data_IF_174021140686
#
_entry.id   IF_174021140686
#
_cell.length_a   1.000
_cell.length_b   1.000
_cell.length_c   1.000
_cell.angle_alpha   90.00
_cell.angle_beta   90.00
_cell.angle_gamma   90.00
#
_symmetry.space_group_name_H-M   'P 1'
#
loop_
_entity.id
_entity.type
_entity.pdbx_description
1 polymer ?
#
# COMPACT_ATOMS: atom_id res chain seq x y z
N UNK A 1 -46.23 -2.69 10.45
CA UNK A 1 -44.63 -2.63 10.69
C UNK A 1 -44.47 -2.37 9.22
N UNK A 2 -44.28 -1.08 8.79
CA UNK A 2 -43.85 -1.38 7.43
C UNK A 2 -42.30 -1.65 7.40
N UNK A 3 -42.41 -3.09 5.92
CA UNK A 3 -41.45 -3.43 5.81
C UNK A 3 -40.10 -2.56 5.72
N UNK A 4 -38.49 -3.00 5.31
CA UNK A 4 -37.79 -2.19 5.05
C UNK A 4 -37.81 -1.56 3.44
N UNK A 5 -37.31 -0.03 3.81
CA UNK A 5 -37.58 0.55 2.49
C UNK A 5 -36.62 0.51 1.30
N UNK A 6 -35.81 -0.30 1.49
CA UNK A 6 -35.07 -0.76 0.40
C UNK A 6 -35.35 -2.32 0.82
N UNK A 7 -35.64 -3.19 -0.91
CA UNK A 7 -35.55 -4.13 -1.27
C UNK A 7 -35.14 -4.86 -1.55
N UNK A 8 -34.42 -3.68 -2.70
CA UNK A 8 -33.04 -4.35 -3.36
C UNK A 8 -32.00 -3.15 -3.67
N UNK A 9 -30.83 -3.07 -2.51
CA UNK A 9 -30.01 -2.62 -2.54
C UNK A 9 -28.49 -2.85 -3.14
N UNK A 10 -28.35 -2.34 -4.43
CA UNK A 10 -27.10 -2.19 -5.21
C UNK A 10 -25.65 -1.93 -4.05
N UNK A 11 -24.98 -2.66 -3.75
CA UNK A 11 -23.46 -2.39 -3.16
C UNK A 11 -22.30 -2.75 -4.40
N UNK A 12 -21.75 -1.59 -4.63
CA UNK A 12 -20.43 -2.07 -5.07
C UNK A 12 -19.07 -1.63 -3.70
N UNK A 13 -17.90 -2.15 -4.59
CA UNK A 13 -16.70 -2.26 -3.48
C UNK A 13 -15.89 -1.80 -4.40
N UNK A 14 -14.95 -0.35 -3.64
CA UNK A 14 -13.75 0.00 -4.46
C UNK A 14 -12.95 -0.94 -4.36
N UNK A 15 -11.70 -0.74 -3.90
CA UNK A 15 -10.27 -1.49 -4.27
C UNK A 15 -10.66 -2.28 -2.83
N UNK A 16 -10.46 -3.63 -2.89
CA UNK A 16 -10.87 -5.14 -2.38
C UNK A 16 -9.73 -5.08 -1.16
N UNK A 17 -9.74 -5.34 0.20
CA UNK A 17 -8.90 -5.14 0.92
C UNK A 17 -8.67 -6.79 1.23
N UNK A 18 -7.31 -7.48 1.48
CA UNK A 18 -7.20 -9.04 1.89
C UNK A 18 -7.79 -9.23 2.92
N UNK A 19 -8.10 -10.51 2.72
CA UNK A 19 -9.09 -11.13 4.33
C UNK A 19 -8.36 -11.60 5.48
N UNK A 20 -7.03 -11.30 5.58
CA UNK A 20 -6.05 -11.10 6.95
C UNK A 20 -6.14 -9.82 7.28
N UNK A 21 -6.79 -8.87 6.51
CA UNK A 21 -6.11 -7.10 6.95
C UNK A 21 -7.15 -6.40 7.27
N UNK A 22 -7.43 -5.30 8.33
CA UNK A 22 -8.16 -4.51 7.98
C UNK A 22 -7.83 -3.53 7.87
N UNK A 23 -8.86 -2.13 8.00
CA UNK A 23 -8.61 -0.85 7.52
C UNK A 23 -9.81 -0.21 6.87
N UNK A 24 -9.81 0.88 5.84
CA UNK A 24 -10.43 1.32 5.08
C UNK A 24 -11.07 0.52 3.84
N UNK A 25 -12.33 0.08 3.84
CA UNK A 25 -13.13 -0.43 2.94
C UNK A 25 -14.03 0.26 2.27
N UNK A 26 -14.19 1.08 1.31
CA UNK A 26 -14.63 1.89 0.23
C UNK A 26 -16.04 1.11 -0.23
N UNK A 27 -17.38 1.20 0.33
CA UNK A 27 -18.30 0.82 -0.22
C UNK A 27 -19.62 2.31 -1.42
N UNK A 28 -19.93 1.23 -2.46
CA UNK A 28 -20.89 2.29 -3.04
C UNK A 28 -22.16 1.84 -2.88
N UNK A 29 -23.60 2.91 -2.85
CA UNK A 29 -24.55 1.73 -2.66
C UNK A 29 -25.50 2.75 -3.57
N UNK A 30 -26.57 2.10 -4.27
CA UNK A 30 -27.06 2.53 -5.23
C UNK A 30 -26.58 3.23 -6.75
N UNK A 31 -26.82 4.50 -6.57
CA UNK A 31 -25.97 5.31 -7.65
C UNK A 31 -24.85 5.84 -7.45
N UNK A 32 -24.61 5.84 -5.93
CA UNK A 32 -22.95 5.85 -5.47
C UNK A 32 -21.70 4.91 -6.14
N UNK A 33 -22.34 3.81 -6.31
CA UNK A 33 -21.55 2.65 -7.55
C UNK A 33 -20.86 3.79 -8.30
N UNK A 34 -21.27 4.73 -9.36
CA UNK A 34 -21.05 5.51 -10.47
C UNK A 34 -19.52 6.00 -9.74
N UNK A 35 -19.28 6.93 -8.82
CA UNK A 35 -18.15 7.29 -7.74
C UNK A 35 -16.95 6.48 -7.47
N UNK A 36 -17.45 5.19 -7.64
CA UNK A 36 -16.38 3.70 -7.21
C UNK A 36 -15.28 4.17 -8.99
N UNK A 37 -15.45 4.34 -9.70
CA UNK A 37 -15.10 4.10 -11.12
C UNK A 37 -14.25 5.44 -10.74
N UNK A 38 -14.59 6.86 -10.86
CA UNK A 38 -14.03 7.71 -10.62
C UNK A 38 -12.29 8.17 -9.07
N UNK A 39 -13.05 7.42 -7.96
CA UNK A 39 -11.94 7.11 -7.33
C UNK A 39 -11.14 6.62 -7.15
N UNK A 40 -11.50 4.80 -8.44
CA UNK A 40 -10.41 4.41 -8.68
C UNK A 40 -9.09 4.74 -10.22
N UNK A 41 -10.01 5.61 -10.92
CA UNK A 41 -9.38 7.03 -11.81
C UNK A 41 -8.42 7.91 -10.96
N UNK A 42 -9.00 8.31 -10.12
CA UNK A 42 -7.75 9.25 -9.08
C UNK A 42 -6.57 9.00 -8.70
N UNK A 43 -6.52 7.46 -8.62
CA UNK A 43 -4.81 7.18 -8.73
C UNK A 43 -4.55 7.04 -7.40
N UNK A 44 -5.25 7.00 -6.13
CA UNK A 44 -5.11 7.70 -5.11
C UNK A 44 -4.01 6.54 -4.22
N UNK A 45 -3.49 7.25 -3.18
CA UNK A 45 -1.81 6.62 -2.51
C UNK A 45 -3.36 5.88 -1.59
N UNK A 46 -2.41 4.94 -1.60
CA UNK A 46 -3.06 3.86 0.09
C UNK A 46 -1.93 4.11 0.72
N UNK A 47 -2.33 4.09 2.22
CA UNK A 47 -0.94 3.78 3.55
C UNK A 47 -1.77 2.40 4.00
N UNK A 48 -0.92 1.68 4.17
CA UNK A 48 -0.59 0.81 5.46
C UNK A 48 0.26 0.70 6.58
N UNK A 49 0.00 -0.44 7.51
CA UNK A 49 0.78 -0.94 8.64
C UNK A 49 1.08 -2.02 8.58
N UNK A 50 2.02 -2.53 8.58
CA UNK A 50 2.34 -3.87 7.57
C UNK A 50 3.40 -4.68 9.06
N UNK A 51 2.38 -5.17 9.49
CA UNK A 51 3.45 -6.40 10.66
C UNK A 51 4.08 -7.71 9.99
N UNK A 52 5.47 -7.58 10.78
CA UNK A 52 6.21 -8.52 10.24
C UNK A 52 7.11 -9.88 10.64
N UNK A 53 7.25 -10.85 11.15
CA UNK A 53 7.85 -11.69 11.80
C UNK A 53 9.68 -12.10 11.52
N UNK A 54 10.52 -11.61 11.73
CA UNK A 54 11.68 -12.11 11.57
C UNK A 54 12.06 -13.37 11.72
N UNK A 55 13.02 -14.23 10.55
CA UNK A 55 13.41 -15.60 10.70
C UNK A 55 12.48 -16.74 10.94
N UNK A 56 11.15 -16.13 9.70
CA UNK A 56 10.47 -17.30 9.46
C UNK A 56 10.06 -16.67 7.97
N UNK A 57 9.75 -17.48 7.26
CA UNK A 57 9.43 -18.15 5.91
C UNK A 57 8.19 -18.45 5.56
N UNK A 58 7.18 -18.02 4.87
CA UNK A 58 5.93 -19.35 4.68
C UNK A 58 5.91 -19.28 2.62
N UNK A 59 5.44 -20.17 2.92
CA UNK A 59 5.06 -20.57 0.91
C UNK A 59 3.90 -19.45 0.17
N UNK A 60 3.02 -18.85 1.28
CA UNK A 60 2.17 -17.97 0.69
C UNK A 60 2.50 -16.22 0.95
N UNK A 61 3.30 -16.34 1.82
CA UNK A 61 4.07 -15.39 2.51
C UNK A 61 3.20 -14.50 3.60
N UNK A 62 2.03 -15.40 3.58
CA UNK A 62 1.03 -15.10 5.45
C UNK A 62 2.04 -15.57 6.36
N UNK A 63 1.23 -15.14 7.76
CA UNK A 63 1.86 -15.67 9.13
C UNK A 63 0.82 -16.92 8.81
N UNK A 64 -0.23 -17.25 8.37
CA UNK A 64 -0.70 -18.88 8.53
C UNK A 64 0.07 -19.73 7.87
N UNK A 65 0.74 -19.00 6.52
CA UNK A 65 1.33 -19.82 5.93
C UNK A 65 2.11 -21.41 6.08
N UNK A 66 2.15 -22.36 5.48
CA UNK A 66 2.93 -22.97 5.50
C UNK A 66 4.42 -22.95 5.49
N UNK A 67 5.12 -23.36 6.44
CA UNK A 67 6.07 -22.81 7.39
C UNK A 67 7.44 -23.60 6.60
N UNK A 68 8.69 -22.66 5.25
CA UNK A 68 9.31 -23.27 3.96
C UNK A 68 10.79 -23.34 5.08
N UNK A 69 11.09 -21.94 6.04
CA UNK A 69 12.19 -22.22 6.98
C UNK A 69 12.20 -21.45 7.82
N UNK A 70 12.61 -21.79 8.99
CA UNK A 70 12.97 -20.94 10.18
C UNK A 70 14.22 -20.46 10.48
N UNK A 71 15.14 -19.63 10.80
CA UNK A 71 16.33 -18.69 10.68
C UNK A 71 16.73 -18.38 12.19
N UNK A 72 17.81 -18.06 12.47
CA UNK A 72 17.87 -16.89 13.78
C UNK A 72 17.95 -15.66 13.19
N UNK A 73 17.31 -14.80 14.06
CA UNK A 73 17.58 -13.56 13.77
C UNK A 73 18.36 -12.19 15.09
N UNK A 74 18.52 -13.04 16.15
CA UNK A 74 19.70 -12.37 16.91
C UNK A 74 20.47 -10.96 16.24
N UNK A 75 20.83 -11.29 14.83
CA UNK A 75 21.86 -10.63 14.43
C UNK A 75 21.18 -9.40 13.15
N UNK A 76 19.76 -9.39 13.67
CA UNK A 76 18.77 -8.34 12.96
C UNK A 76 19.10 -6.97 14.12
N UNK A 77 19.27 -5.76 13.46
CA UNK A 77 19.00 -4.61 14.88
C UNK A 77 18.17 -3.64 13.47
N UNK A 78 17.95 -2.78 14.42
CA UNK A 78 17.50 -1.61 13.79
C UNK A 78 17.42 -1.03 13.01
N UNK A 79 19.07 -0.77 12.81
CA UNK A 79 19.69 -0.03 12.17
C UNK A 79 20.05 -1.07 10.75
N UNK A 80 19.78 -2.05 10.95
CA UNK A 80 20.24 -2.68 9.63
C UNK A 80 19.02 -2.69 8.64
N UNK A 81 17.81 -2.73 9.51
CA UNK A 81 16.23 -2.80 8.65
C UNK A 81 16.17 -1.49 8.38
N UNK A 82 16.56 -0.37 9.20
CA UNK A 82 16.66 1.17 8.26
C UNK A 82 17.31 1.75 7.14
N UNK A 83 18.67 0.55 6.99
CA UNK A 83 19.21 0.75 5.76
C UNK A 83 18.78 0.02 5.02
N UNK A 84 17.78 -1.02 5.35
CA UNK A 84 17.23 -1.88 3.99
C UNK A 84 15.94 -0.83 3.53
N UNK A 85 15.44 -0.47 3.84
CA UNK A 85 13.75 0.35 4.00
C UNK A 85 14.49 1.42 2.94
N UNK A 86 15.84 2.35 3.42
CA UNK A 86 16.25 3.69 2.59
C UNK A 86 16.95 2.88 1.37
N UNK A 87 17.18 1.74 0.99
CA UNK A 87 17.82 1.46 0.00
C UNK A 87 16.03 1.31 -0.84
N UNK A 88 15.48 0.42 -0.27
CA UNK A 88 13.92 -0.04 -0.77
C UNK A 88 12.95 1.75 -1.57
N UNK A 89 12.90 2.55 -0.33
CA UNK A 89 13.01 4.31 -0.84
C UNK A 89 13.31 4.93 -1.55
N UNK A 90 14.89 4.36 -1.90
CA UNK A 90 15.44 5.14 -3.25
C UNK A 90 15.18 4.40 -4.16
N UNK A 91 14.92 3.43 -4.48
CA UNK A 91 14.77 2.61 -5.45
C UNK A 91 13.22 2.94 -6.01
N UNK A 92 12.16 2.94 -5.22
CA UNK A 92 11.03 3.62 -5.28
C UNK A 92 10.78 4.78 -5.96
N UNK A 93 11.85 5.66 -5.52
CA UNK A 93 11.40 7.09 -5.69
C UNK A 93 12.05 7.16 -7.33
N UNK A 94 13.19 6.50 -7.37
CA UNK A 94 13.71 6.20 -9.12
C UNK A 94 12.88 5.91 -9.74
N UNK A 95 12.39 4.75 -9.77
CA UNK A 95 10.93 4.11 -10.34
C UNK A 95 9.42 4.84 -10.25
N UNK A 96 9.45 5.92 -9.58
CA UNK A 96 8.19 7.16 -9.51
C UNK A 96 8.75 7.98 -10.33
N UNK A 97 9.69 8.42 -10.68
CA UNK A 97 9.99 9.42 -11.74
C UNK A 97 10.04 8.63 -13.13
N UNK A 98 10.64 7.73 -13.51
CA UNK A 98 10.61 7.10 -14.52
C UNK A 98 8.78 6.83 -14.93
N UNK A 99 8.15 6.10 -14.22
CA UNK A 99 6.80 6.21 -14.43
C UNK A 99 5.69 7.19 -14.36
N UNK A 100 6.31 8.23 -13.81
CA UNK A 100 5.24 9.13 -14.17
C UNK A 100 5.28 10.11 -15.30
N UNK A 101 5.96 9.74 -16.35
CA UNK A 101 5.95 10.44 -17.58
C UNK A 101 6.35 11.94 -17.30
N UNK A 102 6.82 12.81 -16.25
CA UNK A 102 6.73 14.25 -16.41
C UNK A 102 8.26 14.19 -17.03
N UNK A 103 8.29 15.48 -17.71
CA UNK A 103 9.93 15.77 -17.88
C UNK A 103 10.01 16.58 -16.58
N UNK A 104 10.89 16.07 -15.52
CA UNK A 104 11.79 16.73 -14.41
C UNK A 104 12.39 18.28 -14.93
N UNK A 105 12.56 18.31 -15.61
CA UNK A 105 13.32 19.72 -16.36
C UNK A 105 12.28 21.05 -16.46
N UNK A 106 11.16 20.38 -15.99
CA UNK A 106 9.63 21.34 -16.34
C UNK A 106 9.56 22.10 -14.54
N UNK A 107 8.91 23.74 -14.81
CA UNK A 107 8.44 24.07 -14.17
C UNK A 107 7.33 23.23 -13.36
N UNK A 108 6.54 22.58 -14.48
CA UNK A 108 5.41 21.80 -13.89
C UNK A 108 5.77 20.69 -12.79
N UNK A 109 6.93 19.87 -13.54
CA UNK A 109 7.34 18.93 -12.36
C UNK A 109 7.59 19.23 -11.44
N UNK A 110 8.23 20.62 -10.68
CA UNK A 110 8.66 21.15 -9.56
C UNK A 110 7.44 21.58 -9.25
N UNK A 111 6.56 22.26 -9.33
CA UNK A 111 5.20 22.46 -8.68
C UNK A 111 4.42 21.14 -8.19
N UNK A 112 4.72 19.87 -9.31
CA UNK A 112 3.92 18.65 -8.90
C UNK A 112 4.47 17.74 -7.96
N UNK A 113 5.79 18.85 -7.91
CA UNK A 113 6.69 17.66 -6.53
C UNK A 113 6.94 18.08 -5.45
N UNK A 114 6.45 18.97 -5.10
CA UNK A 114 5.98 20.94 -4.20
C UNK A 114 4.87 20.10 -3.53
N UNK A 115 3.86 19.91 -4.01
CA UNK A 115 2.27 19.99 -4.01
C UNK A 115 2.62 17.91 -3.71
N UNK A 116 3.15 17.63 -3.61
CA UNK A 116 3.49 15.83 -3.81
C UNK A 116 2.50 14.93 -4.44
N UNK A 117 2.42 15.65 -5.55
CA UNK A 117 1.45 15.06 -6.86
C UNK A 117 1.63 14.29 -7.81
N UNK A 118 3.31 14.10 -7.82
CA UNK A 118 3.95 12.85 -8.72
C UNK A 118 3.78 11.81 -8.45
N UNK A 119 2.80 11.68 -9.07
CA UNK A 119 2.74 9.97 -9.52
C UNK A 119 2.26 9.07 -11.05
N UNK A 120 2.38 7.71 -11.24
CA UNK A 120 2.05 6.84 -12.52
C UNK A 120 0.84 7.37 -12.51
N UNK A 121 0.63 7.93 -13.59
CA UNK A 121 -1.16 7.95 -14.28
C UNK A 121 -1.50 7.02 -15.60
N UNK A 122 0.02 6.37 -15.54
CA UNK A 122 -0.10 4.25 -16.70
C UNK A 122 0.13 3.60 -16.06
N UNK A 123 0.16 2.77 -16.59
CA UNK A 123 0.44 1.51 -16.08
C UNK A 123 1.99 1.52 -15.67
N UNK A 124 1.92 0.89 -14.21
CA UNK A 124 3.78 0.94 -13.65
C UNK A 124 3.36 -0.22 -12.26
N UNK A 125 4.53 -1.34 -12.19
CA UNK A 125 4.94 -1.81 -11.33
C UNK A 125 4.24 -0.81 -9.85
N UNK A 126 3.79 -1.46 -9.37
CA UNK A 126 4.02 -1.12 -7.70
C UNK A 126 4.70 -0.11 -6.84
N UNK A 127 4.36 1.15 -6.51
CA UNK A 127 5.64 2.16 -6.38
C UNK A 127 5.12 2.48 -4.59
N UNK A 128 6.14 2.10 -4.13
CA UNK A 128 5.96 2.70 -2.55
C UNK A 128 6.25 4.01 -2.66
N UNK A 129 5.82 4.97 -2.05
CA UNK A 129 6.36 6.33 -1.99
C UNK A 129 6.69 6.55 -0.84
N UNK A 130 6.07 5.96 0.91
CA UNK A 130 7.24 6.11 1.24
C UNK A 130 7.09 5.14 2.50
N UNK A 131 8.01 4.48 2.93
CA UNK A 131 8.19 3.70 3.90
C UNK A 131 9.05 3.97 5.30
N UNK A 132 8.58 3.75 6.65
CA UNK A 132 9.37 3.71 7.76
C UNK A 132 9.00 2.48 8.84
N UNK A 133 9.62 2.93 9.58
CA UNK A 133 9.83 1.30 10.69
C UNK A 133 8.83 2.30 11.90
N UNK A 134 7.97 1.52 12.41
CA UNK A 134 6.82 2.09 13.37
C UNK A 134 7.74 1.42 14.68
N UNK A 135 7.50 0.39 14.32
CA UNK A 135 7.95 -0.82 15.46
C UNK A 135 8.88 -1.35 15.27
N UNK A 136 9.92 -1.73 16.25
CA UNK A 136 11.58 -2.60 16.35
C UNK A 136 11.01 -3.55 17.66
N UNK A 137 10.66 -4.55 17.46
CA UNK A 137 10.58 -5.54 19.02
C UNK A 137 10.71 -6.82 18.61
N UNK A 138 12.28 -7.51 18.04
CA UNK A 138 12.20 -8.46 18.23
C UNK A 138 11.99 -9.53 18.63
N UNK A 139 11.03 -10.68 17.46
CA UNK A 139 11.58 -11.18 16.43
C UNK A 139 10.26 -10.39 15.37
N UNK A 140 9.28 -9.35 16.11
CA UNK A 140 8.24 -8.86 15.26
C UNK A 140 8.71 -7.40 14.75
N UNK A 141 8.34 -6.64 13.75
CA UNK A 141 8.39 -5.35 13.27
C UNK A 141 7.16 -5.01 12.90
N UNK A 142 7.24 -3.26 12.26
CA UNK A 142 6.03 -2.81 11.84
C UNK A 142 6.32 -1.86 11.34
N UNK A 143 6.19 -1.26 10.03
CA UNK A 143 5.88 -0.76 8.77
C UNK A 143 5.13 0.00 8.53
#
# INVERSE_FOLDING_TARGET
>A
VRGPQFRRLKIGAGHRLDVKASGVFVLGIGHGNKLLTDLYNCHLTKAYTVGGLFGKATDDFSDTGKLIEKTTFDHITREKLERILAVIQGTNHKALLMYSNIDMKTQEAYELAVKGLIRPMGKSPPIITAIRCLQFTLPEFQL
#
